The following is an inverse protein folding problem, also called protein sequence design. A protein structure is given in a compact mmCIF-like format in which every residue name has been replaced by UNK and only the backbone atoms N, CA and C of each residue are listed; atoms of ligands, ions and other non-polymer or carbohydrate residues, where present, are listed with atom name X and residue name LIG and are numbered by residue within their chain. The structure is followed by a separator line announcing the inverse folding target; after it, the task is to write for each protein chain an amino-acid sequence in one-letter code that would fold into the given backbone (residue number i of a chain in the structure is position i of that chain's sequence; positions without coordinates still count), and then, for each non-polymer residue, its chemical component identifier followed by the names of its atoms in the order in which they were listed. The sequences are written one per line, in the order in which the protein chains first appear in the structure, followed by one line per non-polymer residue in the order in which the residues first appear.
data_IF_914384408501
#
_entry.id   IF_914384408501
#
_cell.length_a   1.000
_cell.length_b   1.000
_cell.length_c   1.000
_cell.angle_alpha   90.00
_cell.angle_beta   90.00
_cell.angle_gamma   90.00
#
_symmetry.space_group_name_H-M   'P 1'
#
loop_
_entity.id
_entity.type
_entity.pdbx_description
1 polymer ?
#
# COMPACT_ATOMS: atom_id res chain seq x y z
N UNK A 1 -28.12 15.33 -30.76
CA UNK A 1 -27.43 16.06 -30.02
C UNK A 1 -28.21 16.67 -28.59
N UNK A 2 -28.59 15.96 -28.27
CA UNK A 2 -29.13 15.67 -26.81
C UNK A 2 -28.59 14.71 -25.52
N UNK A 3 -28.19 14.01 -25.59
CA UNK A 3 -27.02 12.97 -24.97
C UNK A 3 -25.93 13.00 -24.42
N UNK A 4 -25.08 14.07 -25.30
CA UNK A 4 -23.45 14.48 -25.17
C UNK A 4 -23.48 15.79 -24.26
N UNK A 5 -24.93 16.16 -23.48
CA UNK A 5 -25.13 17.11 -22.26
C UNK A 5 -25.08 17.02 -21.18
N UNK A 6 -25.38 15.95 -20.76
CA UNK A 6 -25.62 15.35 -19.86
C UNK A 6 -24.11 15.02 -19.02
N UNK A 7 -23.17 14.27 -19.84
CA UNK A 7 -22.18 13.84 -19.67
C UNK A 7 -20.78 15.00 -18.85
N UNK A 8 -21.06 16.30 -19.35
CA UNK A 8 -20.27 17.68 -19.01
C UNK A 8 -21.26 18.31 -18.16
N UNK A 9 -22.41 18.04 -17.46
CA UNK A 9 -22.55 18.78 -16.23
C UNK A 9 -21.92 17.83 -15.33
N UNK A 10 -21.94 16.36 -14.66
CA UNK A 10 -21.63 15.24 -13.80
C UNK A 10 -19.54 15.46 -14.02
N UNK A 11 -19.01 15.92 -14.76
CA UNK A 11 -17.94 16.29 -14.45
C UNK A 11 -17.33 17.82 -14.00
N UNK A 12 -18.45 18.55 -14.00
CA UNK A 12 -18.25 20.16 -13.18
C UNK A 12 -18.78 19.89 -11.91
N UNK A 13 -19.64 19.10 -11.48
CA UNK A 13 -19.67 18.87 -10.05
C UNK A 13 -18.82 18.27 -9.30
N UNK A 14 -17.94 17.85 -9.38
CA UNK A 14 -16.74 17.67 -8.78
C UNK A 14 -15.67 18.42 -8.24
N UNK A 15 -15.11 19.34 -9.56
CA UNK A 15 -14.38 20.92 -9.19
C UNK A 15 -14.92 21.98 -8.49
N UNK A 16 -16.03 22.17 -8.18
CA UNK A 16 -16.77 22.86 -7.05
C UNK A 16 -16.63 22.84 -5.84
N UNK A 17 -16.24 22.29 -5.34
CA UNK A 17 -15.91 21.55 -3.65
C UNK A 17 -14.65 21.47 -3.02
N UNK A 18 -13.70 21.81 -3.47
CA UNK A 18 -12.44 22.58 -3.31
C UNK A 18 -11.61 23.93 -2.57
N UNK A 19 -12.76 24.96 -3.00
CA UNK A 19 -12.10 26.19 -3.11
C UNK A 19 -13.21 26.76 -1.40
N UNK A 20 -12.67 26.32 -0.83
CA UNK A 20 -13.16 27.68 1.01
C UNK A 20 -12.12 27.07 2.07
N UNK A 21 -10.93 27.22 2.23
CA UNK A 21 -10.77 27.04 3.69
C UNK A 21 -8.73 27.03 3.40
N UNK A 22 -8.57 28.29 3.45
CA UNK A 22 -7.17 28.61 3.17
C UNK A 22 -7.27 30.12 3.97
N UNK A 23 -7.13 30.41 5.39
CA UNK A 23 -7.03 31.36 6.35
C UNK A 23 -6.04 31.14 7.39
N UNK A 24 -4.50 31.15 7.13
CA UNK A 24 -3.87 31.62 7.67
C UNK A 24 -3.84 32.04 9.22
N UNK A 25 -3.16 31.67 10.39
CA UNK A 25 -2.93 32.44 11.79
C UNK A 25 -1.88 31.72 11.80
N UNK A 26 -0.25 32.89 11.28
CA UNK A 26 0.81 32.81 12.05
C UNK A 26 0.89 33.47 13.79
N UNK A 27 2.04 33.10 14.61
CA UNK A 27 2.31 33.58 15.62
C UNK A 27 1.84 32.42 16.92
N UNK A 28 2.80 32.12 17.72
CA UNK A 28 4.35 31.98 18.28
C UNK A 28 4.84 31.06 19.08
N UNK A 29 5.89 30.38 19.17
CA UNK A 29 6.39 29.74 20.02
C UNK A 29 6.82 30.79 20.80
N UNK A 30 6.80 29.79 22.45
CA UNK A 30 7.88 30.35 23.26
C UNK A 30 8.91 28.92 23.85
N UNK A 31 10.22 29.22 23.41
CA UNK A 31 11.44 28.29 23.92
C UNK A 31 11.54 27.67 25.58
N UNK A 32 11.87 26.40 25.31
CA UNK A 32 12.50 26.37 27.02
C UNK A 32 12.97 25.55 26.81
N UNK A 33 14.42 25.15 27.14
CA UNK A 33 15.04 24.61 27.27
C UNK A 33 15.66 23.30 27.91
N UNK A 34 16.08 21.98 27.37
CA UNK A 34 17.28 21.24 28.02
C UNK A 34 16.75 20.49 29.52
N UNK A 35 16.35 19.35 29.17
CA UNK A 35 17.02 18.28 30.21
C UNK A 35 17.50 17.07 29.74
N UNK A 36 18.82 17.18 28.93
CA UNK A 36 19.55 16.08 28.81
C UNK A 36 20.06 15.01 29.91
N UNK A 37 19.14 14.15 30.22
CA UNK A 37 19.87 13.12 31.17
C UNK A 37 18.76 11.47 30.59
N UNK A 38 20.15 11.21 30.14
CA UNK A 38 19.96 9.42 30.17
C UNK A 38 20.78 9.24 28.65
N UNK A 39 21.30 9.46 28.31
CA UNK A 39 22.47 8.90 27.02
C UNK A 39 22.95 7.73 28.06
N UNK A 40 22.17 6.58 28.15
CA UNK A 40 22.65 4.74 28.80
C UNK A 40 22.77 4.43 26.94
N UNK A 41 23.52 4.49 26.55
CA UNK A 41 23.84 3.38 25.43
C UNK A 41 24.06 2.31 26.30
N UNK A 42 23.17 1.59 26.23
CA UNK A 42 23.10 0.52 26.40
C UNK A 42 23.72 -0.67 25.20
N UNK A 43 25.16 -0.57 25.59
CA UNK A 43 26.11 -1.99 25.53
C UNK A 43 25.53 -2.77 25.39
N UNK A 44 23.64 -3.37 24.61
CA UNK A 44 23.96 -4.36 24.34
C UNK A 44 24.37 -5.32 23.61
N UNK A 45 25.35 -6.34 23.97
CA UNK A 45 26.01 -7.15 23.04
C UNK A 45 25.86 -7.06 21.72
N UNK A 46 26.86 -7.16 20.76
CA UNK A 46 26.96 -7.40 19.36
C UNK A 46 27.31 -8.83 19.25
N UNK A 47 26.19 -9.61 19.88
CA UNK A 47 25.83 -11.12 20.03
C UNK A 47 25.42 -11.58 18.99
N UNK A 48 26.01 -11.59 17.76
CA UNK A 48 26.13 -12.32 17.06
C UNK A 48 25.21 -12.12 15.80
N UNK A 49 24.98 -10.65 15.06
CA UNK A 49 23.97 -10.03 14.27
C UNK A 49 23.89 -11.01 13.12
N UNK A 50 24.89 -11.73 12.25
CA UNK A 50 25.54 -12.30 11.36
C UNK A 50 24.86 -13.59 11.69
N UNK A 51 24.83 -14.39 12.70
CA UNK A 51 24.87 -15.74 13.30
C UNK A 51 22.72 -15.55 13.15
N UNK A 52 22.51 -14.45 14.05
CA UNK A 52 21.13 -14.41 13.63
C UNK A 52 20.16 -14.35 12.90
N UNK A 53 20.77 -13.46 11.36
CA UNK A 53 20.38 -13.64 10.13
C UNK A 53 20.52 -14.78 9.67
N UNK A 54 21.68 -15.19 9.64
CA UNK A 54 21.82 -17.10 9.61
C UNK A 54 20.47 -17.81 10.04
N UNK A 55 20.06 -17.81 11.19
CA UNK A 55 18.85 -18.45 11.35
C UNK A 55 17.69 -17.57 10.87
N UNK A 56 17.55 -16.81 10.69
CA UNK A 56 16.34 -16.14 9.71
C UNK A 56 16.43 -15.97 8.35
N UNK A 57 17.42 -16.76 7.99
CA UNK A 57 17.58 -16.95 6.60
C UNK A 57 16.44 -18.02 5.60
N UNK A 58 16.13 -18.98 6.64
CA UNK A 58 15.06 -19.99 5.71
C UNK A 58 14.09 -19.47 5.80
N UNK A 59 13.25 -18.85 7.28
CA UNK A 59 11.97 -17.97 7.12
C UNK A 59 12.15 -17.03 6.51
N UNK A 60 13.27 -16.35 5.83
CA UNK A 60 12.71 -15.06 5.31
C UNK A 60 12.66 -15.02 3.89
N UNK A 61 13.51 -16.17 3.24
CA UNK A 61 13.10 -16.98 2.10
C UNK A 61 11.89 -17.53 1.44
N UNK A 62 11.29 -17.69 2.88
CA UNK A 62 9.72 -18.34 2.47
C UNK A 62 9.04 -17.39 2.48
N UNK A 63 9.15 -16.10 3.51
CA UNK A 63 8.26 -14.67 3.06
C UNK A 63 8.38 -14.39 2.32
N UNK A 64 9.50 -14.35 1.67
CA UNK A 64 9.48 -13.29 0.15
C UNK A 64 9.28 -13.74 -0.65
N UNK A 65 9.10 -15.84 -0.85
CA UNK A 65 8.36 -16.40 -1.55
C UNK A 65 6.66 -16.17 -1.82
N UNK A 66 6.45 -15.86 -0.76
CA UNK A 66 4.81 -15.57 -0.26
C UNK A 66 4.51 -13.83 -0.72
N UNK A 67 5.35 -13.29 -0.88
CA UNK A 67 5.15 -11.49 -1.00
C UNK A 67 5.11 -11.54 -2.86
N UNK A 68 6.08 -12.68 -3.27
CA UNK A 68 5.36 -12.36 -5.06
C UNK A 68 3.98 -12.60 -5.43
N UNK A 69 3.02 -13.35 -4.57
CA UNK A 69 1.77 -13.68 -4.76
C UNK A 69 1.13 -12.68 -3.81
N UNK A 70 -0.05 -12.03 -4.78
CA UNK A 70 -1.01 -11.25 -3.44
C UNK A 70 -2.29 -11.81 -4.08
N UNK A 71 -3.03 -12.16 -3.09
CA UNK A 71 -4.12 -13.30 -3.08
C UNK A 71 -5.45 -11.97 -2.11
N UNK A 72 -6.31 -11.93 -2.76
CA UNK A 72 -7.46 -10.78 -2.11
C UNK A 72 -8.56 -11.38 -2.24
N UNK A 73 -9.57 -11.78 -1.45
CA UNK A 73 -11.18 -11.96 -1.28
C UNK A 73 -11.58 -10.80 -0.95
N UNK A 74 -13.06 -10.67 -1.74
CA UNK A 74 -13.78 -9.67 -1.61
C UNK A 74 -14.71 -10.15 -1.20
N UNK A 75 -15.52 -9.06 -0.65
CA UNK A 75 -17.18 -9.32 -0.33
C UNK A 75 -17.91 -8.44 0.36
N UNK A 76 -18.56 -7.41 -0.56
CA UNK A 76 -19.41 -6.86 0.11
C UNK A 76 -20.31 -5.96 -1.25
N UNK A 77 -20.80 -4.52 -1.37
CA UNK A 77 -21.24 -3.83 -2.35
C UNK A 77 -20.19 -3.57 -3.09
N UNK A 78 -19.44 -4.19 -4.12
CA UNK A 78 -18.51 -4.09 -4.99
C UNK A 78 -18.75 -4.52 -6.20
N UNK A 79 -18.25 -3.44 -7.34
CA UNK A 79 -18.53 -4.14 -8.60
C UNK A 79 -17.00 -3.77 -9.00
N UNK A 80 -16.61 -4.73 -10.36
CA UNK A 80 -15.05 -4.22 -10.83
C UNK A 80 -14.06 -5.28 -11.43
N UNK A 81 -13.77 -4.41 -12.86
CA UNK A 81 -13.10 -5.57 -13.35
C UNK A 81 -11.41 -4.39 -13.68
N UNK A 82 -10.73 -5.60 -13.23
CA UNK A 82 -9.26 -5.10 -13.73
C UNK A 82 -8.58 -5.45 -14.40
N UNK A 83 -7.31 -4.90 -15.20
CA UNK A 83 -6.20 -5.50 -15.47
C UNK A 83 -4.95 -4.67 -15.39
N UNK A 84 -3.87 -4.96 -15.03
CA UNK A 84 -2.65 -3.91 -14.72
C UNK A 84 -1.87 -4.71 -14.68
N UNK A 85 -0.78 -3.81 -15.80
CA UNK A 85 0.59 -4.64 -15.93
C UNK A 85 1.54 -3.69 -14.35
N UNK A 86 1.17 -2.38 -14.46
CA UNK A 86 1.88 -1.44 -13.63
C UNK A 86 0.36 -0.88 -12.80
N UNK A 87 1.10 -0.21 -11.96
CA UNK A 87 0.19 0.88 -11.41
C UNK A 87 0.13 2.06 -12.65
N UNK A 88 1.15 2.42 -13.56
CA UNK A 88 1.53 3.22 -14.61
C UNK A 88 0.55 3.11 -15.65
N UNK A 89 0.61 1.42 -16.04
CA UNK A 89 -0.40 1.24 -17.51
C UNK A 89 -1.31 0.05 -17.18
N UNK A 90 -2.48 0.44 -16.82
CA UNK A 90 -4.13 -0.89 -16.88
C UNK A 90 -5.35 -0.68 -17.52
N UNK A 91 -5.77 -0.71 -17.38
CA UNK A 91 -7.53 -0.85 -17.90
C UNK A 91 -8.27 -1.42 -16.80
N UNK A 92 -9.22 -0.76 -16.59
CA UNK A 92 -10.62 -1.01 -15.74
C UNK A 92 -10.71 -0.47 -14.41
N UNK A 93 -11.37 -0.57 -13.19
CA UNK A 93 -11.44 -0.10 -11.90
C UNK A 93 -12.39 -0.79 -11.57
N UNK A 94 -12.75 -0.36 -9.93
CA UNK A 94 -13.55 -1.02 -9.26
C UNK A 94 -14.47 0.07 -8.18
N UNK A 95 -15.43 0.11 -7.91
CA UNK A 95 -16.42 1.15 -7.29
C UNK A 95 -17.16 0.11 -5.96
N UNK A 96 -17.09 0.75 -5.26
CA UNK A 96 -17.59 0.24 -3.85
C UNK A 96 -17.58 0.06 -2.55
N UNK A 97 -17.93 -0.50 -1.98
CA UNK A 97 -17.35 -0.70 -0.04
C UNK A 97 -17.57 -2.86 0.12
N UNK A 98 -16.28 -3.19 0.22
CA UNK A 98 -16.19 -4.40 0.84
C UNK A 98 -15.52 -4.56 1.96
N UNK A 99 -15.95 -5.68 2.28
CA UNK A 99 -14.92 -6.59 3.33
C UNK A 99 -13.74 -7.45 2.37
N UNK A 100 -12.66 -7.19 2.80
CA UNK A 100 -11.60 -8.50 2.16
C UNK A 100 -10.46 -9.30 3.33
N UNK A 101 -10.38 -10.46 2.81
CA UNK A 101 -9.36 -11.12 3.36
C UNK A 101 -8.39 -10.53 2.62
N UNK A 102 -7.15 -10.63 2.86
CA UNK A 102 -6.23 -10.27 1.88
C UNK A 102 -4.87 -11.04 2.24
N UNK A 103 -3.70 -11.91 1.52
CA UNK A 103 -2.84 -12.17 1.53
C UNK A 103 -1.67 -11.40 0.81
N UNK A 104 -1.03 -10.51 1.45
CA UNK A 104 -0.85 -9.25 0.28
C UNK A 104 0.67 -9.19 0.11
N UNK A 105 1.32 -8.42 -0.23
CA UNK A 105 2.77 -7.85 -0.69
C UNK A 105 3.22 -7.85 0.50
N UNK A 106 4.51 -7.56 1.28
CA UNK A 106 5.28 -6.85 2.03
C UNK A 106 4.61 -7.01 3.25
N UNK A 107 4.47 -8.10 3.26
CA UNK A 107 3.95 -9.25 4.40
C UNK A 107 2.42 -8.53 5.12
N UNK A 108 1.55 -8.29 4.01
CA UNK A 108 0.43 -7.74 5.10
C UNK A 108 -0.88 -8.63 5.08
N UNK A 109 -0.80 -9.42 6.23
CA UNK A 109 -1.82 -10.37 6.00
C UNK A 109 -2.78 -10.09 7.11
N UNK A 110 -3.92 -10.66 6.60
CA UNK A 110 -5.23 -10.17 7.67
C UNK A 110 -6.67 -9.73 6.95
N UNK A 111 -7.40 -8.49 7.59
CA UNK A 111 -8.75 -8.83 6.87
C UNK A 111 -8.96 -6.57 6.89
N UNK A 112 -9.97 -6.37 5.97
CA UNK A 112 -9.95 -5.04 5.84
C UNK A 112 -10.96 -4.37 4.93
N UNK A 113 -11.79 -3.30 5.89
CA UNK A 113 -12.66 -2.54 4.81
C UNK A 113 -12.47 -1.73 4.32
N UNK A 114 -12.47 -1.57 2.79
CA UNK A 114 -12.12 -0.38 1.76
C UNK A 114 -13.27 -0.25 1.20
N UNK A 115 -13.32 1.11 1.08
CA UNK A 115 -14.65 1.59 0.59
C UNK A 115 -14.09 2.93 -1.00
N UNK A 116 -15.11 3.22 -1.74
CA UNK A 116 -14.17 4.09 -2.60
C UNK A 116 -14.88 3.71 -4.26
N UNK A 117 -13.72 4.46 -5.25
CA UNK A 117 -13.84 4.15 -6.47
C UNK A 117 -11.91 4.30 -7.26
N UNK A 118 -11.84 3.38 -7.61
CA UNK A 118 -10.60 3.21 -8.31
C UNK A 118 -10.88 3.44 -9.88
N UNK A 119 -10.61 4.04 -10.93
CA UNK A 119 -10.10 3.59 -12.51
C UNK A 119 -9.23 3.90 -13.16
N UNK A 120 -8.54 3.57 -13.98
CA UNK A 120 -7.46 3.57 -14.52
C UNK A 120 -7.99 3.29 -16.20
N UNK A 121 -7.36 4.08 -17.21
CA UNK A 121 -7.42 4.07 -18.60
C UNK A 121 -6.31 4.48 -18.87
N UNK A 122 -5.35 2.99 -19.39
CA UNK A 122 -4.01 3.21 -20.12
C UNK A 122 -3.26 3.73 -18.86
N UNK A 123 -2.78 5.28 -18.96
CA UNK A 123 -1.85 5.80 -18.44
C UNK A 123 -2.66 7.02 -17.35
N UNK A 124 -3.95 7.31 -17.68
CA UNK A 124 -5.01 7.72 -16.72
C UNK A 124 -5.36 6.77 -15.87
N UNK A 125 -5.30 7.66 -14.50
CA UNK A 125 -6.05 7.56 -13.22
C UNK A 125 -6.63 8.40 -12.46
N UNK A 126 -8.03 7.58 -11.97
CA UNK A 126 -8.74 8.44 -11.03
C UNK A 126 -9.09 7.10 -9.74
N UNK A 127 -8.64 7.86 -8.54
CA UNK A 127 -8.77 7.56 -7.51
C UNK A 127 -9.24 8.10 -5.90
N UNK A 128 -10.24 7.54 -5.28
CA UNK A 128 -10.65 8.46 -4.36
C UNK A 128 -10.81 6.83 -3.60
N UNK A 129 -9.84 6.46 -2.53
CA UNK A 129 -9.91 4.95 -2.15
C UNK A 129 -9.62 4.91 -0.88
N UNK A 130 -10.70 4.67 0.08
CA UNK A 130 -9.70 4.31 1.57
C UNK A 130 -10.10 2.84 2.04
N UNK A 131 -9.29 3.01 3.07
CA UNK A 131 -9.14 1.82 3.97
C UNK A 131 -9.35 2.14 5.24
N UNK A 132 -10.67 2.40 5.63
CA UNK A 132 -11.03 2.64 7.02
C UNK A 132 -10.32 1.54 8.70
N UNK A 133 -10.80 0.64 7.97
CA UNK A 133 -10.87 -0.20 9.39
C UNK A 133 -9.93 -1.92 8.90
N UNK A 134 -9.21 -2.00 9.15
CA UNK A 134 -8.34 -3.07 9.28
C UNK A 134 -7.86 -3.77 10.29
N UNK A 135 -7.10 -5.56 10.09
CA UNK A 135 -7.08 -6.52 11.28
C UNK A 135 -5.93 -6.96 10.66
N UNK A 136 -5.16 -7.36 11.30
CA UNK A 136 -3.73 -8.22 11.33
C UNK A 136 -2.65 -6.74 10.85
N UNK A 137 -1.67 -6.93 10.08
CA UNK A 137 -0.43 -6.63 9.22
C UNK A 137 -0.67 -5.73 8.17
N UNK A 138 -1.92 -5.33 7.63
CA UNK A 138 -2.33 -4.25 6.27
C UNK A 138 -2.82 -3.64 6.59
N UNK A 139 -2.01 -2.69 5.79
CA UNK A 139 -1.69 -1.14 6.07
C UNK A 139 -3.03 -0.55 5.79
N UNK A 140 -3.03 0.63 6.35
CA UNK A 140 -3.95 1.53 6.36
C UNK A 140 -3.42 2.47 5.60
N UNK A 141 -4.79 2.71 4.77
CA UNK A 141 -4.38 4.22 3.58
C UNK A 141 -5.47 5.32 3.17
N UNK A 142 -5.56 6.10 2.90
CA UNK A 142 -6.33 6.78 2.40
C UNK A 142 -5.58 7.38 0.98
N UNK A 143 -6.27 7.45 -0.23
CA UNK A 143 -5.98 8.32 -1.27
C UNK A 143 -7.32 8.71 -2.25
N UNK A 144 -7.04 10.15 -2.48
CA UNK A 144 -8.02 10.79 -3.56
C UNK A 144 -6.66 11.88 -4.64
N UNK A 145 -7.00 11.65 -5.72
CA UNK A 145 -6.79 12.37 -6.71
C UNK A 145 -6.77 11.46 -8.45
N UNK A 146 -6.98 12.58 -9.27
CA UNK A 146 -6.99 11.99 -10.73
C UNK A 146 -5.50 12.58 -11.74
N UNK A 147 -4.67 11.89 -11.04
CA UNK A 147 -3.38 11.62 -11.56
C UNK A 147 -2.87 10.48 -12.30
N UNK A 148 -1.38 10.74 -13.32
CA UNK A 148 -0.71 9.99 -13.25
C UNK A 148 -0.25 8.41 -11.90
N UNK A 149 -0.13 7.75 -11.78
CA UNK A 149 0.38 6.98 -10.85
C UNK A 149 1.91 7.06 -10.76
N UNK A 150 2.52 7.65 -9.96
CA UNK A 150 4.46 7.80 -10.04
C UNK A 150 5.15 7.18 -8.59
N UNK A 151 5.56 6.21 -8.70
CA UNK A 151 6.51 5.42 -7.93
C UNK A 151 6.93 6.37 -6.80
N UNK A 152 6.93 7.74 -6.64
CA UNK A 152 7.36 8.65 -5.65
C UNK A 152 6.11 9.14 -4.33
N UNK A 153 4.83 8.37 -4.97
CA UNK A 153 3.78 8.58 -4.27
C UNK A 153 3.32 7.89 -3.02
N UNK A 154 2.71 8.51 -2.02
CA UNK A 154 3.40 8.19 -0.80
C UNK A 154 2.43 6.79 -0.89
N UNK A 155 1.45 6.34 -1.11
CA UNK A 155 1.50 4.78 -0.95
C UNK A 155 2.15 3.64 -1.64
N UNK A 156 3.04 3.92 -2.56
CA UNK A 156 4.10 2.93 -2.86
C UNK A 156 5.40 3.30 -2.23
N UNK A 157 5.54 4.24 -1.61
CA UNK A 157 6.78 4.61 -0.43
C UNK A 157 6.89 4.05 0.34
N UNK A 158 5.54 3.91 1.38
CA UNK A 158 5.03 3.36 2.41
C UNK A 158 4.60 1.80 2.07
N UNK A 159 4.96 0.96 1.48
CA UNK A 159 5.31 0.18 0.58
C UNK A 159 3.28 -0.69 0.70
N UNK A 160 2.25 0.26 0.91
CA UNK A 160 0.63 -0.14 1.18
C UNK A 160 0.61 -0.46 0.33
N UNK A 161 0.77 -0.71 -1.09
CA UNK A 161 0.41 -1.14 -2.24
C UNK A 161 1.72 -1.41 -3.29
N UNK A 162 1.92 -2.19 -4.26
CA UNK A 162 3.09 -2.06 -5.01
C UNK A 162 3.00 -1.28 -6.19
N UNK A 163 3.88 -0.19 -6.62
CA UNK A 163 3.61 0.20 -7.91
C UNK A 163 4.15 -1.07 -9.17
N UNK A 164 4.44 -1.55 -9.00
CA UNK A 164 5.11 -2.55 -9.97
C UNK A 164 4.76 -4.15 -10.47
N UNK A 165 3.11 -4.33 -9.30
CA UNK A 165 2.77 -5.14 -9.28
C UNK A 165 1.53 -5.15 -10.53
N UNK A 166 1.80 -6.76 -11.45
CA UNK A 166 0.84 -7.00 -12.45
C UNK A 166 -0.53 -7.62 -11.31
N UNK A 167 -1.74 -6.89 -12.02
CA UNK A 167 -3.05 -7.27 -11.13
C UNK A 167 -4.02 -7.51 -12.38
N UNK A 168 -4.89 -8.69 -11.84
CA UNK A 168 -6.31 -8.64 -12.35
C UNK A 168 -6.89 -9.23 -11.45
N UNK A 169 -8.37 -8.86 -11.41
CA UNK A 169 -9.35 -8.26 -10.56
C UNK A 169 -10.55 -8.41 -11.03
N UNK A 170 -11.59 -9.41 -10.36
CA UNK A 170 -13.15 -9.12 -10.92
C UNK A 170 -13.91 -9.48 -9.70
N UNK A 171 -15.23 -8.43 -9.56
CA UNK A 171 -15.82 -8.01 -8.19
C UNK A 171 -17.36 -8.08 -9.12
N UNK A 172 -18.45 -8.23 -8.52
CA UNK A 172 -19.43 -8.31 -8.69
C UNK A 172 -20.44 -9.30 -6.98
N UNK A 173 -20.23 -8.45 -5.89
CA UNK A 173 -21.34 -8.76 -4.57
C UNK A 173 -19.37 -9.49 -4.10
N UNK A 174 -19.51 -10.61 -4.67
CA UNK A 174 -17.74 -11.11 -4.62
C UNK A 174 -16.76 -11.33 -5.40
N UNK A 175 -16.03 -11.04 -5.11
CA UNK A 175 -14.33 -10.39 -5.89
C UNK A 175 -13.20 -11.52 -5.47
N UNK A 176 -12.60 -11.87 -6.66
CA UNK A 176 -10.75 -11.95 -6.26
C UNK A 176 -10.51 -11.09 -7.44
N UNK A 177 -9.22 -10.73 -6.40
CA UNK A 177 -8.04 -10.15 -7.26
C UNK A 177 -7.04 -11.08 -6.88
N UNK A 178 -6.23 -10.95 -7.55
CA UNK A 178 -4.92 -11.63 -7.34
C UNK A 178 -3.71 -10.48 -8.51
N UNK A 179 -2.20 -10.92 -7.55
CA UNK A 179 -1.32 -10.00 -7.71
C UNK A 179 -0.01 -10.65 -7.86
N UNK A 180 1.11 -10.36 -8.86
CA UNK A 180 2.12 -10.64 -9.02
C UNK A 180 2.92 -9.36 -9.29
N UNK A 181 4.02 -9.86 -8.01
CA UNK A 181 5.04 -8.66 -7.67
C UNK A 181 6.72 -8.97 -8.02
N UNK A 182 6.88 -8.28 -9.43
CA UNK A 182 8.11 -9.13 -9.95
C UNK A 182 9.49 -7.95 -8.98
N UNK A 183 9.33 -7.24 -8.21
CA UNK A 183 10.14 -6.74 -7.75
C UNK A 183 10.20 -7.53 -6.26
N UNK A 184 9.40 -8.50 -5.32
CA UNK A 184 9.56 -9.85 -4.66
C UNK A 184 10.20 -10.63 -5.10
N UNK A 185 9.75 -10.82 -6.45
CA UNK A 185 10.01 -12.34 -7.48
C UNK A 185 12.26 -11.30 -7.14
N UNK A 186 12.37 -10.67 -7.34
CA UNK A 186 13.64 -10.34 -7.40
C UNK A 186 14.58 -10.43 -6.26
N UNK A 187 13.88 -9.84 -5.33
CA UNK A 187 13.94 -9.84 -3.86
C UNK A 187 14.40 -11.54 -3.31
N UNK A 188 13.48 -12.04 -3.65
CA UNK A 188 13.61 -13.43 -3.58
C UNK A 188 15.34 -14.26 -4.02
N UNK A 189 15.14 -14.00 -5.30
CA UNK A 189 16.25 -14.55 -5.89
C UNK A 189 17.37 -13.88 -5.34
N UNK A 190 17.46 -12.26 -5.28
CA UNK A 190 18.98 -11.92 -4.71
C UNK A 190 19.09 -12.28 -3.32
N UNK A 191 18.29 -12.74 -2.46
CA UNK A 191 18.27 -12.82 -1.48
C UNK A 191 18.77 -14.72 -1.40
N UNK A 192 18.59 -15.48 -2.39
CA UNK A 192 19.42 -16.93 -2.53
C UNK A 192 20.97 -16.47 -2.18
N UNK A 193 21.42 -15.18 -2.49
CA UNK A 193 22.90 -15.15 -2.33
C UNK A 193 23.40 -14.02 -1.01
N UNK A 194 22.24 -13.85 -0.48
CA UNK A 194 22.26 -13.26 0.55
C UNK A 194 22.37 -11.53 0.57
N UNK A 195 21.54 -10.99 -0.30
CA UNK A 195 21.41 -9.33 -0.45
C UNK A 195 19.80 -9.83 -0.63
N UNK A 196 19.34 -8.49 0.05
CA UNK A 196 18.15 -8.09 0.52
C UNK A 196 17.98 -7.00 -0.43
N UNK A 197 16.91 -6.51 -1.48
CA UNK A 197 16.68 -5.07 -1.89
C UNK A 197 15.95 -4.80 -1.60
N UNK A 198 14.42 -5.57 -0.82
CA UNK A 198 13.51 -4.83 -0.02
C UNK A 198 13.82 -4.32 1.04
N UNK A 199 14.82 -4.45 1.79
CA UNK A 199 15.16 -3.86 3.77
C UNK A 199 14.23 -4.80 4.19
N UNK A 200 13.33 -5.84 3.98
CA UNK A 200 12.23 -6.15 4.97
C UNK A 200 12.87 -7.79 5.70
N UNK A 201 13.65 -8.00 5.76
CA UNK A 201 14.52 -9.57 6.42
C UNK A 201 14.27 -8.99 8.35
N UNK A 202 13.67 -10.24 8.33
CA UNK A 202 13.01 -10.73 9.78
C UNK A 202 14.73 -10.66 10.65
N UNK A 203 14.75 -9.91 11.91
CA UNK A 203 15.56 -10.11 12.81
C UNK A 203 15.37 -10.47 14.11
N UNK A 204 15.96 -11.65 14.68
CA UNK A 204 15.85 -11.63 15.78
C UNK A 204 15.80 -10.55 16.87
N UNK A 205 15.09 -9.72 17.37
CA UNK A 205 15.42 -9.25 18.78
C UNK A 205 15.58 -9.84 19.86
N UNK A 206 16.25 -9.20 20.97
CA UNK A 206 16.68 -9.86 21.89
C UNK A 206 15.48 -9.81 22.96
N UNK A 207 14.96 -10.20 23.78
CA UNK A 207 14.00 -10.67 24.66
C UNK A 207 14.42 -9.73 25.85
N UNK A 208 13.80 -8.57 26.04
CA UNK A 208 14.69 -7.81 27.08
C UNK A 208 13.67 -8.30 28.02
N UNK A 209 13.66 -9.17 28.83
CA UNK A 209 12.89 -9.59 30.46
C UNK A 209 12.60 -8.07 31.32
#
# INVERSE_FOLDING_TARGET
MRKLMMLSVFMAAAAFFSVSADENQLEAEPAAQELSAGSSVSSGEESNSFGKKLLMYIPNRLLDLLDIVTIELKSGAVIGAEARVTRAFGIGGEVGTYGSALKGYNRQYGFSITEGAEGQFLFGSAMDLARPIVWGDVERYWVQGTNFPLPFNRIYKEKARDYWALELGASCLFGVKVGIHPVAIADFLTGLILIDIEDDDLVLKPIHD
#
